data_IF_634435230506
#
_entry.id   IF_634435230506
#
_cell.length_a   1.000
_cell.length_b   1.000
_cell.length_c   1.000
_cell.angle_alpha   90.00
_cell.angle_beta   90.00
_cell.angle_gamma   90.00
#
_symmetry.space_group_name_H-M   'P 1'
#
loop_
_entity.id
_entity.type
_entity.pdbx_description
1 polymer ?
#
# COMPACT_ATOMS: atom_id res chain seq x y z
N UNK A 1 -7.64 -19.84 4.80
CA UNK A 1 -8.35 -19.25 6.10
C UNK A 1 -10.00 -19.11 5.52
N UNK A 2 -10.64 -19.08 6.83
CA UNK A 2 -12.06 -19.09 6.99
C UNK A 2 -12.68 -17.51 7.16
N UNK A 3 -13.79 -17.40 6.53
CA UNK A 3 -14.11 -15.85 6.95
C UNK A 3 -14.35 -15.12 8.90
N UNK A 4 -14.41 -16.48 9.45
CA UNK A 4 -14.22 -15.58 10.94
C UNK A 4 -13.24 -15.78 11.48
N UNK A 5 -11.92 -16.52 10.95
CA UNK A 5 -10.52 -16.17 10.60
C UNK A 5 -9.59 -14.89 10.54
N UNK A 6 -10.09 -14.82 9.21
CA UNK A 6 -10.25 -13.28 8.55
C UNK A 6 -10.48 -12.05 9.48
N UNK A 7 -11.57 -12.38 9.92
CA UNK A 7 -12.83 -11.20 10.94
C UNK A 7 -11.49 -11.08 11.81
N UNK A 8 -11.05 -11.54 12.73
CA UNK A 8 -10.38 -11.59 13.79
C UNK A 8 -9.58 -11.00 13.44
N UNK A 9 -8.69 -11.43 12.38
CA UNK A 9 -7.12 -11.34 12.13
C UNK A 9 -7.15 -9.95 11.79
N UNK A 10 -8.34 -9.39 11.00
CA UNK A 10 -8.80 -7.89 10.30
C UNK A 10 -8.66 -6.51 12.14
N UNK A 11 -9.63 -7.47 12.80
CA UNK A 11 -10.32 -6.70 13.87
C UNK A 11 -9.12 -6.59 14.93
N UNK A 12 -7.79 -7.48 15.04
CA UNK A 12 -6.59 -7.14 15.76
C UNK A 12 -5.84 -6.57 15.48
N UNK A 13 -5.72 -6.56 13.40
CA UNK A 13 -4.96 -5.77 13.11
C UNK A 13 -5.47 -3.90 13.10
N UNK A 14 -6.43 -3.56 13.22
CA UNK A 14 -6.94 -2.59 13.22
C UNK A 14 -7.10 -1.84 14.97
N UNK A 15 -7.09 -2.99 15.80
CA UNK A 15 -6.76 -2.52 16.99
C UNK A 15 -5.09 -2.54 17.15
N UNK A 16 -4.64 -2.82 16.22
CA UNK A 16 -2.93 -2.47 16.70
C UNK A 16 -2.43 -1.76 15.85
N UNK A 17 -2.94 -1.30 15.11
CA UNK A 17 -2.61 0.40 13.67
C UNK A 17 -3.77 1.09 14.17
N UNK A 18 -2.72 2.17 14.20
CA UNK A 18 -3.54 3.43 13.82
C UNK A 18 -3.84 3.82 12.55
N UNK A 19 -4.86 4.77 12.45
CA UNK A 19 -5.09 5.20 10.71
C UNK A 19 -3.88 5.51 9.86
N UNK A 20 -2.84 6.22 10.27
CA UNK A 20 -2.13 6.81 9.90
C UNK A 20 -0.81 5.83 9.75
N UNK A 21 -0.33 4.61 10.50
CA UNK A 21 -0.14 3.45 10.29
C UNK A 21 -0.38 2.75 9.18
N UNK A 22 -2.07 1.67 8.86
CA UNK A 22 -2.84 1.55 7.90
C UNK A 22 -2.33 2.38 6.44
N UNK A 23 -2.65 3.70 6.67
CA UNK A 23 -2.21 4.76 5.51
C UNK A 23 -0.76 4.13 4.68
N UNK A 24 0.66 4.35 6.02
CA UNK A 24 1.64 3.79 5.54
C UNK A 24 1.76 3.18 5.30
N UNK A 25 1.48 1.60 5.78
CA UNK A 25 1.53 0.30 4.89
C UNK A 25 0.92 0.45 3.42
N UNK A 26 0.01 1.00 3.43
CA UNK A 26 -1.02 0.68 2.36
C UNK A 26 -0.24 1.65 1.12
N UNK A 27 0.27 2.32 1.51
CA UNK A 27 1.50 3.22 0.56
C UNK A 27 2.39 2.86 0.13
N UNK A 28 3.15 1.83 1.57
CA UNK A 28 4.91 1.33 1.44
C UNK A 28 4.57 -0.42 -0.06
N UNK A 29 3.28 -0.63 0.23
CA UNK A 29 2.27 -1.82 -0.61
C UNK A 29 1.88 -1.83 -2.05
N UNK A 30 1.50 -0.33 -2.25
CA UNK A 30 1.30 0.23 -3.38
C UNK A 30 2.42 0.21 -4.25
N UNK A 31 3.61 0.83 -3.40
CA UNK A 31 4.60 2.03 -3.91
C UNK A 31 5.31 0.19 -4.26
N UNK A 32 5.23 -0.54 -3.15
CA UNK A 32 6.48 -1.89 -3.31
C UNK A 32 5.94 -2.62 -4.70
N UNK A 33 4.45 -2.92 -5.34
CA UNK A 33 3.41 -3.50 -5.73
C UNK A 33 3.76 -2.47 -8.09
N UNK A 34 4.09 -1.26 -7.64
CA UNK A 34 4.29 -0.58 -8.53
C UNK A 34 5.84 -0.68 -9.52
N UNK A 35 6.54 -0.73 -8.18
CA UNK A 35 8.20 -1.09 -8.33
C UNK A 35 7.78 -2.29 -9.19
N UNK A 36 7.66 -3.48 -8.80
CA UNK A 36 8.25 -4.40 -9.36
C UNK A 36 7.42 -4.51 -10.56
N UNK A 37 6.94 -4.26 -10.96
CA UNK A 37 6.04 -3.75 -12.72
C UNK A 37 6.73 -2.86 -13.02
N UNK A 38 7.62 -1.85 -12.88
CA UNK A 38 8.13 -1.20 -13.52
C UNK A 38 9.61 -1.14 -14.30
N UNK A 39 9.31 -1.54 -15.75
CA UNK A 39 10.61 -1.58 -16.50
C UNK A 39 11.32 -0.35 -16.40
N UNK A 40 11.29 0.59 -16.05
CA UNK A 40 12.20 2.24 -15.67
C UNK A 40 11.70 2.59 -14.68
N UNK A 41 12.21 2.02 -13.43
CA UNK A 41 12.25 2.59 -12.18
C UNK A 41 12.88 3.73 -11.78
N UNK A 42 11.76 4.89 -11.38
CA UNK A 42 12.52 6.39 -11.82
C UNK A 42 13.42 6.15 -10.06
N UNK A 43 14.82 6.60 -10.21
CA UNK A 43 15.71 6.60 -9.12
C UNK A 43 14.97 7.17 -7.76
N UNK A 44 14.38 7.80 -7.67
CA UNK A 44 14.04 9.05 -5.83
C UNK A 44 13.84 8.06 -4.86
N UNK A 45 12.92 7.14 -5.13
CA UNK A 45 12.67 6.54 -3.87
C UNK A 45 12.60 4.42 -4.44
N UNK A 46 13.86 4.16 -3.55
CA UNK A 46 14.49 2.69 -4.41
C UNK A 46 13.97 1.73 -4.02
N UNK A 47 13.15 0.71 -4.89
CA UNK A 47 12.95 -0.50 -4.48
C UNK A 47 13.72 -0.91 -2.67
N UNK A 48 14.73 -0.86 -2.70
CA UNK A 48 15.26 -0.87 -1.39
C UNK A 48 14.35 -0.18 -0.35
N UNK A 49 13.45 1.36 -0.44
CA UNK A 49 13.11 1.32 0.65
C UNK A 49 11.87 1.24 1.45
N UNK A 50 11.37 1.10 0.06
CA UNK A 50 10.08 0.30 0.87
C UNK A 50 9.83 -1.23 0.85
N UNK A 51 10.73 -1.82 0.46
CA UNK A 51 10.72 -3.13 1.17
C UNK A 51 11.93 -3.51 2.69
N UNK A 52 12.45 -2.09 2.67
CA UNK A 52 13.54 -2.13 3.94
C UNK A 52 12.22 -1.60 4.89
N UNK A 53 10.95 -0.64 4.50
CA UNK A 53 10.20 -0.28 5.31
C UNK A 53 9.38 -1.24 5.84
N UNK A 54 8.87 -2.30 4.69
CA UNK A 54 8.02 -3.68 5.12
C UNK A 54 8.55 -4.81 5.57
N UNK A 55 9.69 -4.82 5.67
CA UNK A 55 10.61 -5.46 6.48
C UNK A 55 10.57 -5.06 8.05
N UNK A 56 10.93 -3.79 8.39
CA UNK A 56 11.15 -2.95 9.31
C UNK A 56 9.41 -3.23 10.31
N UNK A 57 8.69 -3.18 9.55
CA UNK A 57 7.30 -3.51 9.83
C UNK A 57 6.99 -4.59 10.22
N UNK A 58 7.89 -6.02 9.90
CA UNK A 58 7.87 -6.94 10.21
C UNK A 58 7.01 -7.95 8.92
N UNK A 59 7.38 -7.42 8.18
CA UNK A 59 6.47 -8.30 6.92
C UNK A 59 7.87 -9.56 6.28
N UNK A 60 7.34 -10.66 6.03
CA UNK A 60 8.77 -11.73 5.24
C UNK A 60 8.62 -10.81 3.42
N UNK A 61 9.98 -10.27 3.16
CA UNK A 61 10.01 -10.09 1.91
C UNK A 61 9.84 -10.45 1.06
N UNK A 62 9.76 -12.08 1.10
CA UNK A 62 9.96 -13.63 0.23
C UNK A 62 8.58 -13.68 -0.26
N UNK A 63 7.51 -13.35 0.69
CA UNK A 63 6.04 -13.38 0.58
C UNK A 63 5.72 -12.22 0.21
N UNK A 64 6.12 -11.08 0.16
CA UNK A 64 5.69 -9.83 -0.56
C UNK A 64 5.76 -9.61 -1.89
N UNK A 65 7.24 -10.69 -2.31
CA UNK A 65 7.45 -10.76 -3.67
C UNK A 65 6.86 -11.46 -4.36
N UNK A 66 6.60 -12.51 -3.65
CA UNK A 66 5.49 -13.78 -4.37
C UNK A 66 4.21 -13.00 -4.46
N UNK A 67 3.16 -12.27 -3.48
CA UNK A 67 2.23 -11.39 -4.24
C UNK A 67 2.31 -10.68 -5.34
N UNK A 68 3.76 -9.85 -5.15
CA UNK A 68 3.92 -8.97 -6.21
C UNK A 68 3.89 -10.08 -7.42
N UNK A 69 4.07 -11.09 -7.92
CA UNK A 69 3.99 -11.54 -8.85
C UNK A 69 3.16 -12.28 -9.48
N UNK A 70 2.41 -12.76 -7.90
CA UNK A 70 0.79 -12.89 -8.18
C UNK A 70 -0.29 -11.94 -8.97
N UNK A 71 0.17 -10.26 -8.18
CA UNK A 71 -0.26 -9.40 -8.70
C UNK A 71 0.30 -9.05 -10.24
N UNK A 72 1.17 -8.72 -10.32
CA UNK A 72 1.40 -8.93 -11.54
C UNK A 72 1.15 -9.58 -12.62
N UNK A 73 0.97 -11.32 -12.34
CA UNK A 73 0.20 -12.29 -13.00
C UNK A 73 -1.28 -11.89 -13.31
N UNK A 74 -1.51 -11.01 -12.88
CA UNK A 74 -3.38 -10.46 -12.88
C UNK A 74 -4.23 -11.46 -11.79
N UNK A 75 -3.69 -12.60 -11.27
CA UNK A 75 -3.93 -13.22 -10.45
C UNK A 75 -5.17 -12.94 -9.24
N UNK A 76 -4.49 -11.66 -8.75
CA UNK A 76 -5.06 -11.08 -7.34
C UNK A 76 -4.74 -9.62 -7.43
N UNK A 77 -5.71 -8.36 -6.85
CA UNK A 77 -5.71 -7.38 -6.48
C UNK A 77 -5.45 -6.82 -7.86
N UNK A 78 -6.77 -7.04 -8.57
CA UNK A 78 -6.63 -6.20 -9.92
C UNK A 78 -6.73 -4.62 -9.81
N UNK A 79 -6.94 -4.01 -8.95
CA UNK A 79 -7.21 -2.29 -9.02
C UNK A 79 -5.52 -2.12 -8.66
N UNK A 80 -4.52 -3.03 -7.67
CA UNK A 80 -3.01 -2.88 -7.41
C UNK A 80 -2.80 -2.98 -8.38
N UNK A 81 -3.02 -3.97 -9.33
CA UNK A 81 -2.32 -4.43 -10.25
C UNK A 81 -2.45 -3.74 -12.04
N UNK A 82 -3.40 -3.06 -12.01
CA UNK A 82 -3.73 -1.72 -12.90
C UNK A 82 -3.08 -0.71 -12.37
N UNK A 83 -3.97 0.35 -11.30
CA UNK A 83 -3.46 1.27 -10.93
C UNK A 83 -2.40 2.10 -9.84
N UNK A 84 -1.30 0.94 -9.74
CA UNK A 84 -0.33 0.87 -8.49
C UNK A 84 -0.23 2.03 -8.46
N UNK A 85 0.55 2.85 -9.56
CA UNK A 85 1.06 4.37 -9.47
C UNK A 85 0.11 5.45 -8.78
N UNK A 86 -1.19 5.13 -9.05
CA UNK A 86 -2.07 6.45 -8.73
C UNK A 86 -2.39 6.26 -7.29
N UNK A 87 -2.70 5.10 -6.58
CA UNK A 87 -3.16 5.07 -4.92
C UNK A 87 -1.95 5.17 -4.25
N UNK A 88 -0.32 5.13 -4.96
CA UNK A 88 1.17 5.08 -4.43
C UNK A 88 1.50 6.86 -4.31
N UNK A 89 0.59 7.68 -5.35
CA UNK A 89 1.04 9.11 -5.12
C UNK A 89 0.06 9.50 -3.81
N UNK A 90 -1.03 8.98 -4.21
CA UNK A 90 -2.18 9.61 -2.82
C UNK A 90 -2.12 9.24 -1.67
N UNK A 91 -1.80 8.04 -0.87
CA UNK A 91 -1.95 7.56 0.14
C UNK A 91 -1.08 8.00 0.55
N UNK A 92 0.76 8.47 0.15
CA UNK A 92 1.73 9.31 0.58
C UNK A 92 1.07 10.83 1.89
N UNK A 93 0.24 11.35 0.37
CA UNK A 93 -0.46 12.62 0.80
C UNK A 93 -1.29 11.97 1.65
N UNK A 94 -2.03 11.43 1.06
CA UNK A 94 -3.42 11.01 2.65
C UNK A 94 -2.43 10.49 4.36
N UNK A 95 -0.96 9.65 4.44
CA UNK A 95 -0.84 9.36 5.27
C UNK A 95 -0.50 10.34 5.98
N UNK A 96 0.60 11.60 5.44
CA UNK A 96 1.12 12.81 6.32
C UNK A 96 -0.16 13.91 6.66
N UNK A 97 -1.03 13.67 5.68
CA UNK A 97 -2.54 14.75 6.10
C UNK A 97 -2.75 13.70 7.77
N UNK A 98 -3.06 12.22 7.89
CA UNK A 98 -3.58 12.09 9.06
C UNK A 98 -2.70 11.81 10.07
N UNK A 99 -1.00 12.10 9.58
CA UNK A 99 -0.20 12.42 10.97
C UNK A 99 0.39 13.76 11.17
N UNK A 100 -0.67 14.98 10.49
CA UNK A 100 -0.59 16.06 10.79
C UNK A 100 0.87 16.46 10.15
N UNK A 101 1.48 15.26 9.37
CA UNK A 101 2.71 16.49 8.58
C UNK A 101 2.30 17.59 7.43
N UNK A 102 0.92 17.43 6.55
CA UNK A 102 0.70 18.07 6.09
C UNK A 102 -0.56 18.82 6.34
N UNK A 103 -0.92 19.98 6.19
CA UNK A 103 -2.23 20.87 5.84
C UNK A 103 -3.20 20.22 5.02
N UNK A 104 -4.60 20.47 5.65
CA UNK A 104 -5.69 20.08 4.46
C UNK A 104 -5.80 20.75 3.28
N UNK A 105 -5.48 22.26 2.72
CA UNK A 105 -4.77 22.67 1.25
C UNK A 105 -3.86 22.44 1.21
N UNK A 106 -2.68 21.99 1.43
CA UNK A 106 -1.35 21.29 0.75
C UNK A 106 -2.43 19.68 0.36
N UNK A 107 -2.85 18.86 0.94
CA UNK A 107 -3.69 18.42 0.96
C UNK A 107 -4.76 17.95 -0.49
N UNK A 108 -5.19 19.05 -0.78
CA UNK A 108 -5.94 19.41 -1.98
C UNK A 108 -5.60 19.70 -3.22
N UNK A 109 -4.46 20.35 -2.82
CA UNK A 109 -3.42 20.82 -3.88
C UNK A 109 -3.24 19.59 -4.16
N UNK A 110 -2.80 18.93 -3.81
CA UNK A 110 -1.17 17.48 -4.29
C UNK A 110 -2.89 16.35 -5.05
N UNK A 111 -4.16 16.74 -4.47
CA UNK A 111 -5.46 15.76 -4.98
C UNK A 111 -5.69 15.91 -6.24
N UNK A 112 -5.26 17.65 -6.45
CA UNK A 112 -6.08 18.21 -8.21
C UNK A 112 -4.96 17.84 -8.90
N UNK A 113 -3.69 18.34 -8.32
CA UNK A 113 -2.30 18.09 -9.21
C UNK A 113 -2.20 16.17 -9.66
N UNK A 114 -2.35 15.28 -8.69
CA UNK A 114 -2.29 13.92 -9.06
C UNK A 114 -3.72 13.58 -9.96
N UNK A 115 -4.66 14.41 -9.96
CA UNK A 115 -6.22 14.18 -10.82
C UNK A 115 -5.60 14.55 -11.87
N UNK A 116 -4.67 15.01 -12.67
CA UNK A 116 -4.31 15.17 -14.11
C UNK A 116 -2.99 14.89 -14.09
N UNK A 117 -2.90 13.36 -13.46
CA UNK A 117 -1.92 13.03 -14.11
C UNK A 117 -2.40 11.84 -15.38
N UNK A 118 -1.70 12.00 -16.38
CA UNK A 118 -2.41 10.35 -17.55
C UNK A 118 -2.20 8.91 -16.45
N UNK A 119 -2.00 8.77 -15.30
CA UNK A 119 -1.87 7.97 -15.04
C UNK A 119 -3.32 7.33 -13.59
N UNK A 120 -3.78 8.75 -13.58
CA UNK A 120 -5.01 8.68 -12.59
C UNK A 120 -6.21 8.26 -13.52
N UNK A 121 -6.67 7.40 -12.43
CA UNK A 121 -8.74 6.96 -13.38
C UNK A 121 -9.21 7.66 -13.52
N UNK A 122 -9.33 7.77 -14.60
CA UNK A 122 -10.29 8.12 -16.13
C UNK A 122 -11.86 8.53 -15.17
N UNK A 123 -12.19 8.11 -14.63
CA UNK A 123 -13.57 7.94 -13.80
C UNK A 123 -13.49 7.25 -12.39
N UNK A 124 -14.16 7.53 -11.36
CA UNK A 124 -14.59 7.62 -10.24
C UNK A 124 -12.59 7.05 -9.37
N UNK A 125 -12.14 8.34 -9.32
CA UNK A 125 -10.80 8.11 -8.53
C UNK A 125 -11.15 7.43 -7.14
N UNK A 126 -12.14 8.13 -6.34
CA UNK A 126 -12.20 7.85 -5.17
C UNK A 126 -12.63 6.05 -4.77
N UNK A 127 -13.13 5.79 -5.90
CA UNK A 127 -13.47 4.50 -5.75
C UNK A 127 -12.42 3.37 -5.91
N UNK A 128 -11.51 4.03 -6.55
CA UNK A 128 -9.56 3.14 -7.54
C UNK A 128 -9.31 3.25 -5.33
N UNK A 129 -9.04 4.41 -5.46
CA UNK A 129 -8.47 4.71 -3.97
C UNK A 129 -9.17 3.61 -2.73
N UNK A 130 -10.37 3.95 -2.74
CA UNK A 130 -11.01 2.95 -1.46
C UNK A 130 -10.96 0.91 -1.85
N UNK A 131 -11.02 1.21 -3.12
CA UNK A 131 -10.37 -0.59 -3.48
C UNK A 131 -9.39 -1.31 -3.61
N UNK A 132 -7.70 0.01 -3.71
CA UNK A 132 -6.58 0.02 -3.84
C UNK A 132 -6.30 -0.53 -2.01
N UNK A 133 -6.76 0.20 -1.36
CA UNK A 133 -7.04 0.54 -0.30
C UNK A 133 -7.01 -0.58 0.63
N UNK A 134 -8.33 -1.62 0.33
CA UNK A 134 -9.18 -2.93 0.54
C UNK A 134 -8.34 -3.47 0.62
N UNK A 135 -7.95 -4.10 -1.02
CA UNK A 135 -6.72 -4.62 -1.44
C UNK A 135 -5.23 -4.76 -0.22
N UNK A 136 -4.57 -3.71 -0.83
CA UNK A 136 -3.27 -3.97 -0.14
C UNK A 136 -3.36 -3.94 1.80
N UNK A 137 -4.60 -3.06 2.36
CA UNK A 137 -5.43 -3.99 3.43
C UNK A 137 -5.17 -5.67 4.08
N UNK A 138 -5.95 -6.06 3.21
CA UNK A 138 -6.43 -7.26 3.04
C UNK A 138 -5.08 -8.21 2.60
N UNK A 139 -4.22 -7.63 1.95
CA UNK A 139 -3.02 -8.48 1.39
C UNK A 139 -2.05 -8.35 2.89
N UNK A 140 -1.64 -7.01 3.41
CA UNK A 140 -0.86 -6.75 4.70
C UNK A 140 -2.05 -7.48 6.02
N UNK A 141 -3.18 -7.89 6.16
CA UNK A 141 -3.09 -9.04 7.09
C UNK A 141 -2.73 -10.03 7.07
N UNK A 142 -2.96 -10.81 5.97
CA UNK A 142 -2.90 -12.04 5.06
C UNK A 142 -1.64 -12.24 5.46
N UNK A 143 -0.80 -11.28 4.83
CA UNK A 143 1.20 -11.92 4.39
C UNK A 143 1.67 -12.25 6.24
N UNK A 144 1.99 -13.42 6.10
CA UNK A 144 3.27 -13.62 7.06
C UNK A 144 3.76 -12.56 7.86
N UNK A 145 3.99 -12.55 8.67
CA UNK A 145 5.02 -11.40 9.79
C UNK A 145 6.02 -12.41 10.70
N UNK A 146 7.08 -12.06 10.11
CA UNK A 146 8.00 -12.83 10.79
C UNK A 146 8.10 -11.85 12.59
N UNK A 147 7.95 -12.70 13.47
CA UNK A 147 7.97 -12.49 14.91
C UNK A 147 8.95 -11.65 15.32
N UNK A 148 9.14 -10.95 15.73
CA UNK A 148 10.32 -10.01 16.29
C UNK A 148 11.34 -10.80 17.41
N UNK A 149 10.90 -11.60 17.68
CA UNK A 149 11.70 -12.26 18.62
C UNK A 149 13.17 -13.26 17.89
N UNK A 150 13.15 -13.32 16.95
CA UNK A 150 14.27 -13.69 16.07
C UNK A 150 15.18 -12.90 15.66
N UNK A 151 15.56 -11.70 15.57
CA UNK A 151 16.69 -11.37 15.18
C UNK A 151 17.15 -9.79 16.52
N UNK A 152 17.13 -10.85 17.84
CA UNK A 152 18.53 -10.44 18.94
C UNK A 152 18.89 -11.36 19.18
#
# INVERSE_FOLDING_TARGET
MSRAEYDRQRAEYIKSHTRAERLRLAWLMAAYVHRNRSTKPRVSYSKGFHGSELRNAGYDLDQVNALCASINAGLTCPTLQRFSLYPRHVFISLFRYVAGLMSRQELNAKLIEESREPYAPESNPAMVLRAAFREAEHALITLPRTPKHLNE
#
